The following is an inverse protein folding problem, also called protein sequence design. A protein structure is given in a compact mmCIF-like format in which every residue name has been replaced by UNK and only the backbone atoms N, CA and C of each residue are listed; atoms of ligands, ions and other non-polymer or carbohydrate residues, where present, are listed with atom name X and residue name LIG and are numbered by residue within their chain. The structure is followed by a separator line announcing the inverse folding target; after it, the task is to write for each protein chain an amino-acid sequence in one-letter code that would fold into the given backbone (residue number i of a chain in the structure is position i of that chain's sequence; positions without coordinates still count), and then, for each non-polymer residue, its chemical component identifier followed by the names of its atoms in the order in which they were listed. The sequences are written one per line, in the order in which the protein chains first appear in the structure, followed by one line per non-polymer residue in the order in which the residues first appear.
data_IF_165428866052
#
_entry.id   IF_165428866052
#
_cell.length_a   1.000
_cell.length_b   1.000
_cell.length_c   1.000
_cell.angle_alpha   90.00
_cell.angle_beta   90.00
_cell.angle_gamma   90.00
#
_symmetry.space_group_name_H-M   'P 1'
#
loop_
_entity.id
_entity.type
_entity.pdbx_description
1 polymer ?
#
# COMPACT_ATOMS: atom_id res chain seq x y z
N UNK A 1 4.63 -10.16 20.39
CA UNK A 1 4.68 -10.94 18.86
C UNK A 1 5.10 -10.25 18.07
N UNK A 2 5.67 -9.94 17.04
CA UNK A 2 5.27 -8.93 15.68
C UNK A 2 4.80 -9.86 14.42
N UNK A 3 3.70 -9.01 14.12
CA UNK A 3 2.74 -9.27 13.05
C UNK A 3 2.67 -9.06 11.72
N UNK A 4 3.22 -9.75 10.99
CA UNK A 4 3.73 -8.87 9.30
C UNK A 4 2.19 -9.03 8.65
N UNK A 5 1.66 -7.98 7.86
CA UNK A 5 0.64 -8.05 7.28
C UNK A 5 1.08 -7.55 5.19
N UNK A 6 0.52 -8.13 4.90
CA UNK A 6 0.47 -8.33 3.27
C UNK A 6 -0.57 -6.86 2.91
N UNK A 7 -0.32 -6.58 2.08
CA UNK A 7 -1.36 -5.02 1.63
C UNK A 7 -1.32 -5.25 0.02
N UNK A 8 -2.28 -5.06 0.10
CA UNK A 8 -2.87 -5.00 -1.71
C UNK A 8 -3.99 -3.84 -2.00
N UNK A 9 -3.23 -2.70 -2.83
CA UNK A 9 -4.37 -1.47 -3.12
C UNK A 9 -4.54 -1.96 -4.10
N UNK A 10 -6.04 -1.76 -4.52
CA UNK A 10 -7.04 -1.86 -5.79
C UNK A 10 -7.36 -0.52 -5.94
N UNK A 11 -6.62 -0.16 -7.50
CA UNK A 11 -6.90 1.50 -7.98
C UNK A 11 -5.59 2.06 -8.05
N UNK A 12 -5.06 2.96 -9.19
CA UNK A 12 -3.87 3.76 -8.89
C UNK A 12 -4.54 5.53 -8.82
N UNK A 13 -5.87 5.59 -8.26
CA UNK A 13 -5.92 6.76 -8.44
C UNK A 13 -5.18 7.52 -7.28
N UNK A 14 -5.88 8.61 -7.06
CA UNK A 14 -4.77 9.82 -6.12
C UNK A 14 -5.13 9.02 -4.41
N UNK A 15 -6.13 8.60 -4.29
CA UNK A 15 -6.54 7.72 -3.25
C UNK A 15 -5.60 6.95 -2.59
N UNK A 16 -5.60 5.34 -3.86
CA UNK A 16 -4.46 4.59 -3.37
C UNK A 16 -3.23 5.00 -3.76
N UNK A 17 -2.44 5.46 -4.40
CA UNK A 17 -1.26 6.26 -4.54
C UNK A 17 -1.08 7.39 -3.64
N UNK A 18 -1.89 7.81 -2.83
CA UNK A 18 -1.71 8.72 -1.25
C UNK A 18 -1.43 7.36 -0.28
N UNK A 19 -2.29 6.44 -0.21
CA UNK A 19 -2.20 5.43 0.74
C UNK A 19 -1.16 4.49 0.25
N UNK A 20 -0.78 4.18 -0.66
CA UNK A 20 1.18 3.13 -0.89
C UNK A 20 2.00 4.36 -0.44
N UNK A 21 2.00 5.81 -1.40
CA UNK A 21 3.02 6.43 -0.24
C UNK A 21 3.01 6.29 1.07
N UNK A 22 1.73 6.80 2.13
CA UNK A 22 2.02 6.43 3.26
C UNK A 22 2.26 5.41 3.81
N UNK A 23 2.49 4.13 3.22
CA UNK A 23 2.93 2.85 3.62
C UNK A 23 4.63 2.79 3.35
N UNK A 24 4.67 3.52 2.13
CA UNK A 24 6.04 3.56 1.88
C UNK A 24 6.80 4.06 3.04
N UNK A 25 6.02 4.96 3.21
CA UNK A 25 6.99 6.42 4.19
C UNK A 25 7.24 5.42 5.92
N UNK A 26 6.45 4.35 5.94
CA UNK A 26 6.35 3.84 7.01
C UNK A 26 7.66 2.51 6.83
N UNK A 27 7.79 2.21 5.89
CA UNK A 27 8.51 0.84 5.56
C UNK A 27 7.46 -0.08 5.63
N UNK A 28 6.66 -0.07 5.05
CA UNK A 28 5.72 -0.94 4.80
C UNK A 28 5.11 -1.43 3.18
N UNK A 29 5.73 -2.19 3.30
CA UNK A 29 5.28 -2.79 1.42
C UNK A 29 3.93 -3.02 0.98
N UNK A 30 3.75 -2.23 0.23
CA UNK A 30 2.84 -2.82 -0.99
C UNK A 30 2.50 -3.00 -2.05
N UNK A 31 1.52 -4.09 -2.80
CA UNK A 31 1.22 -3.85 -4.23
C UNK A 31 -0.12 -3.17 -4.92
N UNK A 32 -0.03 -2.27 -5.43
CA UNK A 32 -1.07 -2.12 -5.81
C UNK A 32 -1.36 -2.22 -7.32
N UNK A 33 -2.60 -2.62 -7.79
CA UNK A 33 -3.22 -3.11 -9.34
C UNK A 33 -3.50 -1.88 -9.59
N UNK A 34 -3.72 -1.99 -10.85
CA UNK A 34 -5.10 -1.18 -11.48
C UNK A 34 -5.17 -1.95 -13.29
N UNK A 35 -6.60 -1.42 -13.47
CA UNK A 35 -6.90 -2.36 -14.68
C UNK A 35 -6.14 -2.77 -15.76
#
# INVERSE_FOLDING_TARGET
MHTTTDVLIVGAGPTGLTAAGELARRGIDCRVVDK
#
